data_IF_243182008090
#
_entry.id   IF_243182008090
#
_cell.length_a   1.000
_cell.length_b   1.000
_cell.length_c   1.000
_cell.angle_alpha   90.00
_cell.angle_beta   90.00
_cell.angle_gamma   90.00
#
_symmetry.space_group_name_H-M   'P 1'
#
loop_
_entity.id
_entity.type
_entity.pdbx_description
1 polymer ?
#
# COMPACT_ATOMS: atom_id res chain seq x y z
N UNK A 1 1.39 2.06 29.40
CA UNK A 1 2.03 2.15 27.93
C UNK A 1 3.09 1.00 27.06
N UNK A 2 2.93 0.61 26.03
CA UNK A 2 3.26 -0.63 25.95
C UNK A 2 4.59 -0.25 24.70
N UNK A 3 5.87 -0.62 25.45
CA UNK A 3 7.44 -0.32 24.48
C UNK A 3 7.08 -1.34 23.62
N UNK A 4 7.55 -0.62 22.64
CA UNK A 4 7.72 -1.36 21.13
C UNK A 4 9.04 -1.00 20.57
N UNK A 5 9.75 -2.26 19.93
CA UNK A 5 10.74 -2.52 18.63
C UNK A 5 10.23 -2.54 17.74
N UNK A 6 10.68 -1.81 16.30
CA UNK A 6 10.09 -1.98 15.14
C UNK A 6 10.94 -2.41 14.13
N UNK A 7 10.92 -3.79 13.83
CA UNK A 7 12.06 -4.21 13.28
C UNK A 7 11.55 -4.32 11.74
N UNK A 8 12.95 -4.35 10.64
CA UNK A 8 12.22 -4.39 9.18
C UNK A 8 11.34 -3.15 9.37
N UNK A 9 11.47 -1.68 9.55
CA UNK A 9 10.83 -0.67 10.27
C UNK A 9 10.04 -0.04 8.72
N UNK A 10 11.17 -0.12 7.68
CA UNK A 10 10.61 0.70 6.42
C UNK A 10 11.08 2.18 7.16
N UNK A 11 9.63 2.94 6.53
CA UNK A 11 9.63 4.24 6.99
C UNK A 11 8.58 4.48 8.00
N UNK A 12 8.46 3.20 8.98
CA UNK A 12 7.28 3.39 10.52
C UNK A 12 6.30 3.52 9.95
N UNK A 13 5.69 2.65 9.36
CA UNK A 13 4.40 1.76 9.09
C UNK A 13 3.70 1.38 10.48
N UNK A 14 4.41 0.51 11.24
CA UNK A 14 4.08 0.05 12.51
C UNK A 14 3.94 1.22 13.30
N UNK A 15 5.06 1.77 13.42
CA UNK A 15 5.21 3.04 14.78
C UNK A 15 4.01 4.10 14.46
N UNK A 16 3.85 4.39 13.04
CA UNK A 16 2.63 5.23 13.02
C UNK A 16 1.74 4.80 13.29
N UNK A 17 1.12 3.74 12.83
CA UNK A 17 0.04 2.52 13.35
C UNK A 17 -0.02 2.57 14.74
N UNK A 18 0.57 2.03 15.46
CA UNK A 18 0.47 1.92 17.02
C UNK A 18 0.81 3.56 17.58
N UNK A 19 1.10 4.31 17.12
CA UNK A 19 1.17 5.84 17.46
C UNK A 19 -0.56 6.03 17.43
N UNK A 20 -0.87 5.90 16.60
CA UNK A 20 -2.44 6.11 16.61
C UNK A 20 -3.49 5.41 17.05
N UNK A 21 -3.04 4.02 17.30
CA UNK A 21 -3.61 3.39 18.44
C UNK A 21 -3.55 3.96 19.62
N UNK A 22 -2.85 4.68 19.88
CA UNK A 22 -3.08 4.99 21.70
C UNK A 22 -1.90 3.87 22.39
N UNK A 23 -1.46 4.05 23.25
CA UNK A 23 -0.88 3.43 24.58
C UNK A 23 0.31 2.43 24.00
N UNK A 24 0.98 2.84 23.01
CA UNK A 24 2.65 2.58 22.15
C UNK A 24 3.58 3.79 22.69
N UNK A 25 4.74 3.04 23.00
CA UNK A 25 6.11 3.83 23.07
C UNK A 25 6.87 3.30 22.19
N UNK A 26 7.58 4.08 21.22
CA UNK A 26 8.46 3.15 20.31
C UNK A 26 9.99 3.47 21.13
N UNK A 27 10.74 2.50 21.09
CA UNK A 27 11.94 2.25 22.18
C UNK A 27 13.46 2.11 21.47
N UNK A 28 12.64 1.85 19.84
CA UNK A 28 14.08 1.05 18.96
C UNK A 28 13.51 0.71 17.40
N UNK A 29 14.53 0.60 16.55
CA UNK A 29 13.88 0.07 15.02
C UNK A 29 15.28 -0.07 14.63
N UNK A 30 14.84 -1.14 13.44
CA UNK A 30 15.46 -1.97 12.77
C UNK A 30 15.66 -1.71 11.12
N UNK A 31 16.44 -1.08 10.76
CA UNK A 31 16.33 -0.97 9.19
C UNK A 31 17.56 -0.61 8.50
N UNK A 32 17.81 -2.01 7.20
CA UNK A 32 18.87 -1.85 6.52
C UNK A 32 18.92 -1.05 5.18
N UNK A 33 17.71 -0.54 4.67
CA UNK A 33 17.35 0.40 3.60
C UNK A 33 17.45 1.58 4.02
N UNK A 34 18.86 2.58 3.71
CA UNK A 34 19.72 3.85 4.04
C UNK A 34 18.41 5.27 3.86
N UNK A 35 17.54 4.66 2.80
CA UNK A 35 16.92 6.11 2.43
C UNK A 35 15.66 5.81 3.01
N UNK A 36 14.98 4.44 3.37
CA UNK A 36 13.65 4.19 4.30
C UNK A 36 14.31 4.46 5.67
N UNK A 37 15.28 4.65 6.22
CA UNK A 37 16.04 5.02 7.30
C UNK A 37 15.96 6.69 7.54
N UNK A 38 16.26 7.24 6.50
CA UNK A 38 16.35 8.15 6.62
C UNK A 38 15.19 8.93 6.76
N UNK A 39 13.93 8.31 6.09
CA UNK A 39 12.51 8.82 6.02
C UNK A 39 12.30 8.16 7.28
N UNK A 40 12.58 7.13 8.16
CA UNK A 40 11.88 7.07 9.07
C UNK A 40 12.72 8.63 10.28
N UNK A 41 13.82 8.87 10.01
CA UNK A 41 14.18 9.53 11.00
C UNK A 41 13.87 11.04 10.96
N UNK A 42 13.55 11.39 9.77
CA UNK A 42 12.60 12.66 9.53
C UNK A 42 11.46 12.76 9.68
N UNK A 43 10.65 11.56 10.08
CA UNK A 43 9.31 11.67 10.48
C UNK A 43 9.03 11.31 11.67
N UNK A 44 10.03 11.02 12.36
CA UNK A 44 9.97 10.23 14.25
C UNK A 44 10.87 11.29 14.81
N UNK A 45 11.14 11.45 16.44
CA UNK A 45 11.98 11.77 16.65
C UNK A 45 12.93 10.46 17.07
N UNK A 46 14.02 9.76 17.07
CA UNK A 46 14.41 8.52 17.48
C UNK A 46 15.98 8.92 18.14
N UNK A 47 16.02 10.22 19.14
CA UNK A 47 17.04 10.46 19.55
C UNK A 47 17.14 9.93 21.14
N UNK A 48 17.97 8.81 20.83
CA UNK A 48 18.03 7.89 22.28
C UNK A 48 17.53 6.95 22.51
N UNK A 49 16.72 6.82 21.25
CA UNK A 49 16.54 5.52 20.68
C UNK A 49 17.20 4.15 20.44
N UNK A 50 17.06 3.44 20.18
CA UNK A 50 17.45 1.82 19.90
C UNK A 50 17.93 2.04 18.68
N UNK A 51 19.07 1.46 17.89
CA UNK A 51 18.95 1.55 16.89
C UNK A 51 19.83 0.83 16.41
N UNK A 52 19.61 -0.56 15.13
CA UNK A 52 20.66 -1.40 14.37
C UNK A 52 20.50 -1.35 13.32
N UNK A 53 21.26 -1.56 11.86
CA UNK A 53 20.72 -1.54 10.57
C UNK A 53 20.70 -2.92 9.90
N UNK A 54 21.54 -3.91 10.90
CA UNK A 54 20.74 -5.21 10.33
C UNK A 54 20.61 -5.93 11.33
N UNK A 55 19.23 -6.72 11.23
CA UNK A 55 18.84 -7.52 12.37
C UNK A 55 19.50 -8.96 12.63
N UNK A 56 20.78 -9.06 11.61
CA UNK A 56 21.38 -10.38 11.83
C UNK A 56 22.70 -9.88 12.87
N UNK A 57 22.65 -8.19 13.27
CA UNK A 57 23.69 -7.93 14.13
C UNK A 57 22.96 -7.78 15.22
N UNK A 58 21.79 -7.71 15.57
CA UNK A 58 21.07 -7.08 16.49
C UNK A 58 21.54 -8.53 18.25
N UNK A 59 21.97 -7.73 18.81
CA UNK A 59 22.31 -8.18 19.92
C UNK A 59 21.53 -8.11 21.09
N UNK A 60 20.36 -9.26 21.43
CA UNK A 60 19.16 -9.05 23.24
C UNK A 60 20.11 -8.02 23.67
N UNK A 61 21.05 -8.30 24.31
CA UNK A 61 21.53 -7.77 25.46
C UNK A 61 21.68 -6.28 25.52
N UNK A 62 22.10 -5.39 24.43
CA UNK A 62 21.93 -4.46 24.10
C UNK A 62 20.48 -3.56 24.06
N UNK A 63 19.75 -4.56 23.37
CA UNK A 63 18.11 -4.21 23.59
C UNK A 63 17.69 -3.43 25.00
N UNK A 64 16.64 -1.65 24.48
CA UNK A 64 15.74 -1.81 25.86
C UNK A 64 14.91 -3.02 26.58
N UNK A 65 14.68 -2.40 27.32
CA UNK A 65 12.92 -3.40 27.69
C UNK A 65 11.70 -2.50 27.22
N UNK A 66 11.37 -3.57 26.39
CA UNK A 66 10.41 -3.73 25.15
C UNK A 66 9.23 -4.68 26.14
N UNK A 67 7.88 -4.60 25.50
CA UNK A 67 6.66 -5.42 25.58
C UNK A 67 6.38 -5.96 24.30
N UNK A 68 6.35 -5.32 23.02
CA UNK A 68 6.44 -5.91 22.09
C UNK A 68 6.87 -5.72 21.14
N UNK A 69 7.49 -6.89 20.33
CA UNK A 69 8.52 -7.09 19.00
C UNK A 69 7.27 -6.85 17.74
N UNK A 70 7.68 -6.11 16.95
CA UNK A 70 6.67 -5.79 15.73
C UNK A 70 7.62 -5.96 14.44
N UNK A 71 7.35 -6.16 13.27
CA UNK A 71 7.74 -6.10 12.17
C UNK A 71 7.24 -6.71 10.86
N UNK A 72 7.38 -6.20 10.02
CA UNK A 72 7.61 -6.56 8.23
C UNK A 72 8.45 -7.46 7.89
N UNK A 73 8.87 -8.77 8.00
CA UNK A 73 9.72 -9.71 7.97
C UNK A 73 9.51 -9.52 5.92
N UNK A 74 10.71 -10.20 5.05
CA UNK A 74 11.01 -9.84 4.11
C UNK A 74 10.74 -11.68 3.62
N UNK A 75 10.07 -11.52 2.23
CA UNK A 75 9.46 -13.15 2.44
C UNK A 75 10.67 -13.87 1.11
N UNK A 76 11.66 -13.39 0.85
CA UNK A 76 13.06 -13.84 0.52
C UNK A 76 13.21 -15.21 0.97
N UNK A 77 13.13 -16.17 0.27
CA UNK A 77 14.23 -17.88 0.17
C UNK A 77 13.80 -18.13 1.78
N UNK A 78 12.75 -19.02 2.08
CA UNK A 78 13.05 -20.17 2.95
C UNK A 78 13.27 -21.18 1.80
N UNK A 79 14.22 -21.17 2.31
CA UNK A 79 15.50 -22.39 1.91
C UNK A 79 15.10 -23.51 2.53
N UNK A 80 14.65 -24.60 2.51
CA UNK A 80 14.53 -25.98 3.28
C UNK A 80 15.70 -26.47 4.00
N UNK A 81 17.00 -26.25 3.54
CA UNK A 81 18.22 -26.55 3.68
C UNK A 81 18.64 -26.33 5.07
N UNK A 82 18.13 -24.99 5.57
CA UNK A 82 18.19 -24.95 7.04
C UNK A 82 17.42 -25.72 8.06
N UNK A 83 16.40 -26.60 8.10
CA UNK A 83 15.34 -26.77 9.03
C UNK A 83 15.90 -28.44 9.55
N UNK A 84 17.93 -28.59 9.31
CA UNK A 84 18.03 -30.32 10.10
C UNK A 84 18.86 -29.42 10.81
N UNK A 85 19.26 -27.70 11.27
CA UNK A 85 20.35 -27.55 11.74
C UNK A 85 20.31 -26.60 12.71
N UNK A 86 18.85 -26.33 13.09
CA UNK A 86 18.18 -25.60 14.04
C UNK A 86 18.97 -24.15 13.82
N UNK A 87 18.92 -23.53 15.00
CA UNK A 87 19.41 -21.62 14.82
C UNK A 87 20.36 -21.51 14.50
N UNK A 88 21.84 -22.29 14.01
CA UNK A 88 23.02 -22.05 14.00
C UNK A 88 23.25 -21.82 12.10
N UNK A 89 22.34 -21.84 11.24
CA UNK A 89 22.93 -22.07 9.76
C UNK A 89 22.91 -20.72 9.22
N UNK A 90 23.81 -19.93 8.75
CA UNK A 90 23.97 -18.33 8.52
C UNK A 90 23.47 -18.00 7.39
N UNK A 91 22.50 -18.60 6.56
CA UNK A 91 21.71 -18.46 5.74
C UNK A 91 19.80 -18.12 6.12
N UNK A 92 20.12 -18.21 7.70
CA UNK A 92 18.77 -18.56 8.47
C UNK A 92 17.63 -17.34 7.91
N UNK A 93 16.63 -17.30 7.14
CA UNK A 93 15.82 -16.30 6.81
C UNK A 93 15.12 -15.49 7.89
N UNK A 94 15.33 -14.29 7.80
CA UNK A 94 15.13 -13.03 8.44
C UNK A 94 13.95 -13.36 9.45
N UNK A 95 12.96 -13.96 9.81
CA UNK A 95 12.32 -14.40 10.61
C UNK A 95 12.95 -15.34 12.01
N UNK A 96 13.86 -16.02 11.36
CA UNK A 96 14.62 -16.14 12.49
C UNK A 96 15.47 -15.29 13.31
N UNK A 97 15.91 -14.25 12.84
CA UNK A 97 16.15 -13.47 13.96
C UNK A 97 15.36 -12.76 14.89
N UNK A 98 13.86 -12.24 14.15
CA UNK A 98 12.90 -12.10 14.99
C UNK A 98 12.65 -13.03 16.21
N UNK A 99 12.52 -14.43 15.84
CA UNK A 99 12.68 -15.79 16.53
C UNK A 99 13.23 -15.85 17.89
N UNK A 100 14.65 -15.29 16.99
CA UNK A 100 15.77 -15.16 17.99
C UNK A 100 15.58 -14.07 19.33
N UNK A 101 15.24 -12.95 18.72
CA UNK A 101 15.28 -11.85 19.59
C UNK A 101 14.18 -12.26 20.49
N UNK A 102 12.81 -12.39 20.33
CA UNK A 102 11.66 -13.28 20.94
C UNK A 102 12.47 -14.34 22.00
N UNK A 103 13.12 -15.22 21.49
CA UNK A 103 13.66 -16.23 22.72
C UNK A 103 14.58 -15.34 23.65
N UNK A 104 15.22 -14.64 23.26
CA UNK A 104 16.31 -14.28 24.35
C UNK A 104 15.45 -13.08 24.92
N UNK A 105 14.60 -12.39 24.43
CA UNK A 105 14.21 -11.29 25.46
C UNK A 105 12.62 -11.29 25.48
N UNK A 106 11.94 -12.64 25.61
CA UNK A 106 10.45 -13.16 25.93
C UNK A 106 9.43 -11.65 26.01
N UNK A 107 9.24 -10.98 24.79
CA UNK A 107 8.41 -9.97 24.84
C UNK A 107 7.34 -10.44 24.97
N UNK A 108 6.04 -10.06 25.80
CA UNK A 108 4.82 -10.51 26.26
C UNK A 108 4.00 -10.65 24.75
N UNK A 109 4.70 -9.92 24.11
CA UNK A 109 3.41 -9.67 22.28
C UNK A 109 4.31 -9.53 21.32
N UNK A 110 4.18 -10.25 20.33
CA UNK A 110 4.43 -10.15 19.22
C UNK A 110 3.79 -9.92 17.84
N UNK A 111 4.10 -9.11 17.09
CA UNK A 111 3.25 -8.72 15.88
C UNK A 111 3.20 -8.34 14.63
N UNK A 112 3.71 -9.54 13.42
CA UNK A 112 4.02 -9.72 12.17
C UNK A 112 3.71 -9.59 11.38
N UNK A 113 3.97 -9.01 9.72
CA UNK A 113 2.62 -8.73 8.64
C UNK A 113 4.15 -9.36 7.52
N UNK A 114 3.08 -10.48 7.02
CA UNK A 114 3.69 -10.76 5.50
C UNK A 114 2.59 -10.87 4.30
N UNK A 115 3.45 -11.25 3.22
CA UNK A 115 2.07 -11.73 2.15
C UNK A 115 1.18 -12.90 2.26
N UNK A 116 -0.20 -12.60 1.55
CA UNK A 116 -0.58 -13.65 1.83
C UNK A 116 0.21 -14.94 0.59
N UNK A 117 1.11 -14.84 0.10
CA UNK A 117 1.75 -15.93 -0.47
C UNK A 117 2.67 -16.77 0.74
N UNK A 118 2.56 -16.31 1.52
CA UNK A 118 3.96 -16.67 2.59
C UNK A 118 2.80 -18.31 3.12
N UNK A 119 1.72 -18.31 3.25
CA UNK A 119 0.56 -18.99 3.68
C UNK A 119 0.82 -20.48 2.92
N UNK A 120 0.93 -20.22 1.61
CA UNK A 120 0.96 -21.44 0.44
C UNK A 120 2.37 -21.95 0.38
N UNK A 121 3.22 -21.16 0.72
CA UNK A 121 4.47 -21.30 -0.04
C UNK A 121 5.39 -22.27 0.57
N UNK A 122 5.63 -22.96 -0.10
CA UNK A 122 6.42 -24.19 0.05
C UNK A 122 5.38 -25.77 0.36
N UNK A 123 4.66 -25.90 -0.21
CA UNK A 123 3.27 -26.54 0.36
C UNK A 123 2.53 -26.07 1.90
N UNK A 124 2.57 -24.82 2.16
CA UNK A 124 2.22 -24.34 3.60
C UNK A 124 3.18 -24.60 4.28
N UNK A 125 4.81 -25.60 4.13
CA UNK A 125 5.32 -25.89 5.37
C UNK A 125 6.35 -25.10 5.36
N UNK A 126 6.37 -23.38 4.87
CA UNK A 126 6.94 -22.25 5.97
C UNK A 126 6.21 -21.58 6.79
N UNK A 127 4.68 -21.68 6.44
CA UNK A 127 4.01 -20.92 7.42
C UNK A 127 3.64 -21.81 8.54
N UNK A 128 3.76 -22.85 8.51
CA UNK A 128 3.88 -24.46 10.00
C UNK A 128 5.11 -24.29 10.33
N UNK A 129 6.11 -23.87 9.57
CA UNK A 129 7.70 -23.77 10.68
C UNK A 129 7.46 -22.49 11.00
N UNK A 130 6.62 -21.17 10.71
CA UNK A 130 6.99 -20.10 11.93
C UNK A 130 5.83 -20.59 12.84
N UNK A 131 4.56 -20.92 12.79
CA UNK A 131 3.67 -20.98 13.95
C UNK A 131 4.35 -22.36 14.79
N UNK A 132 5.05 -23.46 14.59
CA UNK A 132 6.09 -24.54 15.20
C UNK A 132 6.68 -23.61 15.57
N UNK A 133 7.14 -22.81 15.36
CA UNK A 133 8.70 -22.18 16.13
C UNK A 133 8.02 -21.06 17.00
N UNK A 134 7.20 -20.58 16.76
CA UNK A 134 6.95 -19.52 17.79
C UNK A 134 5.73 -20.12 18.99
N UNK A 135 5.44 -21.38 18.67
CA UNK A 135 4.99 -22.37 19.87
C UNK A 135 5.80 -22.78 20.74
N UNK A 136 7.10 -23.39 20.09
CA UNK A 136 8.24 -23.93 21.13
C UNK A 136 8.56 -22.72 21.90
N UNK A 137 8.31 -21.43 21.42
CA UNK A 137 9.09 -20.59 22.02
C UNK A 137 8.05 -19.99 22.89
N UNK A 138 6.88 -20.49 23.49
CA UNK A 138 5.73 -20.92 24.29
C UNK A 138 4.79 -19.69 23.88
N UNK A 139 4.80 -19.12 22.79
CA UNK A 139 3.73 -18.06 22.25
C UNK A 139 2.43 -18.65 21.85
N UNK A 140 1.20 -18.55 22.30
CA UNK A 140 -0.05 -18.46 21.86
C UNK A 140 -0.16 -17.48 20.13
N UNK A 141 -0.53 -18.26 19.35
CA UNK A 141 -0.49 -17.77 18.44
C UNK A 141 -2.07 -17.62 17.35
N UNK A 142 -2.20 -16.47 17.26
CA UNK A 142 -3.37 -15.88 16.30
C UNK A 142 -2.65 -15.30 14.75
N UNK A 143 -3.97 -15.71 13.60
CA UNK A 143 -3.28 -15.10 12.61
C UNK A 143 -4.82 -14.74 11.60
N UNK A 144 -4.66 -13.50 10.92
CA UNK A 144 -5.76 -13.52 9.68
C UNK A 144 -4.97 -13.05 8.76
N UNK A 145 -5.44 -12.87 7.38
CA UNK A 145 -5.46 -12.10 6.04
C UNK A 145 -6.28 -11.57 6.54
N UNK A 146 -5.93 -10.34 6.05
CA UNK A 146 -6.75 -8.77 6.58
C UNK A 146 -6.63 -7.73 4.59
N UNK A 147 -7.52 -6.92 4.33
CA UNK A 147 -7.66 -6.55 3.24
C UNK A 147 -7.62 -4.96 3.75
N UNK A 148 -6.39 -4.45 3.09
CA UNK A 148 -6.59 -2.82 3.37
C UNK A 148 -7.69 -1.88 3.12
N UNK A 149 -8.24 -2.79 2.27
CA UNK A 149 -9.81 -1.58 1.76
C UNK A 149 -10.42 -1.73 3.42
N UNK A 150 -10.63 -2.60 3.59
CA UNK A 150 -12.01 -2.90 5.31
C UNK A 150 -11.13 -2.23 6.69
N UNK A 151 -10.34 -1.54 6.25
CA UNK A 151 -9.69 -0.41 7.20
C UNK A 151 -9.69 1.08 6.44
N UNK A 152 -10.58 1.49 5.67
CA UNK A 152 -10.63 2.60 5.34
C UNK A 152 -9.27 3.34 4.44
N UNK A 153 -9.16 2.40 3.42
CA UNK A 153 -8.49 3.13 2.50
C UNK A 153 -8.78 2.44 1.06
N UNK A 154 -8.47 3.06 0.18
CA UNK A 154 -9.27 2.60 -1.02
C UNK A 154 -8.48 1.84 -1.93
N UNK A 155 -7.43 0.95 -1.46
CA UNK A 155 -6.56 -0.05 -1.79
C UNK A 155 -6.63 -1.47 -1.63
N UNK A 156 -6.86 -2.42 -2.48
CA UNK A 156 -7.07 -4.27 -2.18
C UNK A 156 -5.34 -4.65 -2.20
N UNK A 157 -5.20 -4.49 -0.60
CA UNK A 157 -4.18 -4.79 -0.22
C UNK A 157 -4.23 -6.06 0.62
N UNK A 158 -4.10 -7.32 0.65
CA UNK A 158 -4.11 -8.44 1.18
C UNK A 158 -3.03 -8.89 2.11
N UNK A 159 -2.75 -9.10 3.18
CA UNK A 159 -1.83 -9.31 3.97
C UNK A 159 -2.23 -10.23 4.82
N UNK A 160 -1.50 -11.27 5.34
CA UNK A 160 -1.03 -12.15 6.87
C UNK A 160 -0.63 -11.41 8.13
N UNK A 161 -1.90 -11.15 9.26
CA UNK A 161 -1.15 -10.60 10.15
C UNK A 161 -0.85 -11.81 11.66
N UNK A 162 -0.18 -11.64 12.08
CA UNK A 162 0.10 -12.68 13.26
C UNK A 162 0.64 -12.11 14.43
N UNK A 163 -0.25 -12.49 15.63
CA UNK A 163 0.02 -12.07 16.92
C UNK A 163 -0.05 -13.28 17.71
N UNK A 164 1.77 -12.55 18.49
CA UNK A 164 1.86 -13.74 19.40
C UNK A 164 1.52 -13.14 20.66
N UNK A 165 1.44 -14.24 21.92
CA UNK A 165 0.94 -13.96 23.50
C UNK A 165 1.51 -15.14 23.98
N UNK A 166 2.34 -14.40 25.18
CA UNK A 166 2.59 -15.23 26.29
C UNK A 166 1.45 -15.61 26.88
N UNK A 167 0.25 -15.12 27.49
CA UNK A 167 -0.43 -15.12 28.42
C UNK A 167 -1.80 -15.71 27.54
N UNK A 168 -2.41 -16.86 28.04
CA UNK A 168 -3.46 -17.42 27.39
C UNK A 168 -4.77 -16.52 27.46
N UNK A 169 -4.71 -15.97 28.34
CA UNK A 169 -5.80 -15.15 28.91
C UNK A 169 -6.20 -14.42 27.10
N UNK A 170 -5.16 -14.09 26.20
CA UNK A 170 -4.87 -13.48 25.20
C UNK A 170 -6.02 -13.69 23.96
N UNK A 171 -5.84 -14.88 24.43
CA UNK A 171 -6.76 -15.48 23.15
C UNK A 171 -8.19 -15.07 22.19
N UNK A 172 -8.33 -14.86 21.15
CA UNK A 172 -9.25 -14.64 20.66
C UNK A 172 -9.72 -13.11 21.27
N UNK A 173 -8.49 -12.58 21.68
CA UNK A 173 -8.62 -10.84 22.01
C UNK A 173 -8.79 -9.84 21.07
N UNK A 174 -7.37 -10.43 19.75
CA UNK A 174 -7.18 -9.75 18.67
C UNK A 174 -8.15 -9.70 17.91
N UNK A 175 -7.89 -11.17 17.15
CA UNK A 175 -8.78 -11.71 15.98
C UNK A 175 -9.88 -12.65 16.38
N UNK A 176 -10.83 -12.60 15.50
CA UNK A 176 -11.30 -11.86 14.21
C UNK A 176 -11.65 -10.38 14.01
N UNK A 177 -10.92 -10.14 12.85
CA UNK A 177 -11.96 -8.87 12.58
C UNK A 177 -12.63 -9.73 11.39
N UNK A 178 -14.14 -8.93 11.48
CA UNK A 178 -14.92 -9.03 10.63
C UNK A 178 -15.01 -8.48 8.93
N UNK A 179 -14.91 -8.77 7.78
CA UNK A 179 -14.44 -8.02 6.76
C UNK A 179 -16.06 -7.56 6.60
N UNK A 180 -15.91 -5.84 6.03
CA UNK A 180 -16.82 -4.74 5.51
C UNK A 180 -17.08 -5.05 4.15
N UNK A 181 -18.40 -5.21 3.52
CA UNK A 181 -18.52 -5.42 2.23
C UNK A 181 -17.94 -3.91 1.66
N UNK A 182 -16.88 -3.70 1.03
CA UNK A 182 -16.40 -3.07 0.32
C UNK A 182 -16.50 -2.78 -0.88
N UNK A 183 -15.75 -1.41 -1.91
CA UNK A 183 -16.03 -1.64 -3.20
C UNK A 183 -14.76 -2.59 -4.02
N UNK A 184 -15.38 -2.71 -4.98
CA UNK A 184 -14.73 -3.77 -5.89
C UNK A 184 -13.57 -3.06 -6.44
N UNK A 185 -12.39 -3.77 -7.19
CA UNK A 185 -11.17 -3.12 -8.04
C UNK A 185 -12.05 -3.00 -9.22
N UNK A 186 -12.28 -1.67 -9.83
CA UNK A 186 -12.76 -1.73 -11.58
C UNK A 186 -11.44 -1.80 -12.31
N UNK A 187 -11.39 -2.81 -13.14
CA UNK A 187 -10.38 -2.86 -14.03
C UNK A 187 -11.22 -2.60 -15.73
N UNK A 188 -11.03 -1.41 -16.01
CA UNK A 188 -11.37 -1.49 -17.67
C UNK A 188 -10.59 -1.52 -18.52
N UNK A 189 -9.44 -2.24 -18.43
CA UNK A 189 -8.44 -2.12 -19.68
C UNK A 189 -7.55 -4.01 -18.73
N UNK A 190 -7.54 -4.51 -19.59
CA UNK A 190 -7.34 -6.27 -19.47
C UNK A 190 -5.22 -5.76 -20.32
N UNK A 191 -4.29 -6.83 -19.47
CA UNK A 191 -2.69 -6.62 -19.93
C UNK A 191 -2.14 -7.47 -19.11
N UNK A 192 -0.71 -7.68 -19.22
CA UNK A 192 0.14 -7.58 -17.96
C UNK A 192 -0.14 -6.83 -16.86
N UNK A 193 0.64 -7.22 -15.95
CA UNK A 193 0.30 -6.70 -14.31
C UNK A 193 0.86 -5.15 -14.83
N UNK A 194 1.38 -4.69 -15.35
CA UNK A 194 2.29 -3.35 -15.39
C UNK A 194 1.09 -2.31 -16.89
N UNK A 195 0.29 -2.97 -17.29
CA UNK A 195 -0.41 -3.00 -18.34
C UNK A 195 -2.27 -2.32 -17.92
N UNK A 196 -2.26 -3.09 -16.75
CA UNK A 196 -3.78 -2.92 -16.75
C UNK A 196 -4.32 -1.50 -16.35
N UNK A 197 -5.32 -1.41 -16.85
CA UNK A 197 -6.04 0.03 -16.44
C UNK A 197 -7.13 0.02 -15.61
N UNK A 198 -7.37 0.70 -14.48
CA UNK A 198 -8.33 0.58 -13.92
C UNK A 198 -8.97 2.22 -13.77
N UNK A 199 -10.74 1.87 -13.13
CA UNK A 199 -10.87 3.53 -13.04
C UNK A 199 -10.81 3.57 -11.85
N UNK A 200 -10.76 5.40 -11.24
CA UNK A 200 -10.20 6.00 -10.33
C UNK A 200 -11.27 5.79 -9.64
N UNK A 201 -12.51 5.53 -9.65
CA UNK A 201 -13.91 4.91 -9.01
C UNK A 201 -13.95 4.05 -8.30
N UNK A 202 -13.02 2.93 -8.42
CA UNK A 202 -12.50 1.42 -7.91
C UNK A 202 -11.54 1.71 -6.72
N UNK A 203 -11.65 0.75 -6.10
CA UNK A 203 -9.93 0.43 -5.54
C UNK A 203 -9.11 0.33 -5.99
N UNK A 204 -7.71 0.85 -5.23
CA UNK A 204 -6.87 0.40 -6.16
C UNK A 204 -6.21 -0.68 -6.09
N UNK A 205 -5.35 -1.05 -6.86
CA UNK A 205 -4.76 -2.74 -6.79
C UNK A 205 -3.42 -2.26 -5.82
N UNK A 206 -2.88 -3.55 -5.67
CA UNK A 206 -1.62 -3.64 -4.26
C UNK A 206 -0.53 -2.86 -5.07
N UNK A 207 0.11 -2.00 -4.24
CA UNK A 207 0.96 -1.25 -4.59
C UNK A 207 2.50 -2.42 -4.30
N UNK A 208 3.31 -2.26 -5.57
CA UNK A 208 4.85 -2.85 -5.51
C UNK A 208 5.87 -1.96 -5.54
N UNK A 209 6.95 -2.80 -4.79
CA UNK A 209 7.89 -2.00 -4.07
C UNK A 209 9.03 -1.35 -5.78
N UNK A 210 9.27 -2.06 -6.47
CA UNK A 210 9.60 -2.17 -8.14
C UNK A 210 8.69 -1.25 -8.78
N UNK A 211 8.87 0.06 -9.55
CA UNK A 211 8.24 1.16 -10.14
C UNK A 211 8.75 1.06 -11.48
N UNK A 212 9.36 -0.23 -12.02
CA UNK A 212 10.43 -0.48 -13.55
C UNK A 212 8.58 -0.80 -14.49
N UNK A 213 9.51 0.12 -15.68
CA UNK A 213 8.14 0.51 -16.93
C UNK A 213 6.93 0.86 -16.67
N UNK A 214 6.31 1.11 -17.92
CA UNK A 214 5.07 1.75 -18.00
C UNK A 214 3.60 1.26 -17.00
N UNK A 215 3.48 2.27 -15.79
CA UNK A 215 2.56 1.75 -14.62
C UNK A 215 3.42 0.94 -13.79
N UNK A 216 4.55 0.89 -13.66
CA UNK A 216 4.88 -0.06 -12.51
C UNK A 216 4.51 -1.21 -12.67
N UNK A 217 4.73 -2.36 -11.35
CA UNK A 217 3.74 -3.34 -10.99
C UNK A 217 2.53 -2.70 -10.38
N UNK A 218 1.84 -1.11 -10.29
CA UNK A 218 1.13 -0.91 -9.19
C UNK A 218 0.04 -0.92 -10.19
N UNK A 219 0.17 -0.44 -11.45
CA UNK A 219 -1.12 -0.43 -13.09
C UNK A 219 -1.33 1.30 -13.57
N UNK A 220 -2.38 1.21 -14.16
CA UNK A 220 -2.39 2.56 -14.62
C UNK A 220 -3.84 2.66 -14.11
N UNK A 221 -3.99 3.91 -14.20
CA UNK A 221 -5.56 4.63 -13.94
C UNK A 221 -6.08 5.48 -14.92
N UNK A 222 -7.18 5.26 -15.41
CA UNK A 222 -7.86 6.15 -16.12
C UNK A 222 -8.59 7.53 -15.21
N UNK A 223 -8.02 8.26 -16.46
CA UNK A 223 -8.72 10.23 -15.51
C UNK A 223 -9.25 10.67 -16.71
N UNK A 224 -10.30 10.89 -16.57
CA UNK A 224 -11.50 11.87 -17.14
C UNK A 224 -11.12 13.04 -17.52
N UNK A 225 -11.48 13.79 -18.46
CA UNK A 225 -11.83 15.54 -18.68
C UNK A 225 -12.18 16.13 -17.23
N UNK A 226 -11.72 16.90 -16.91
CA UNK A 226 -12.67 17.51 -15.45
C UNK A 226 -13.72 18.80 -16.35
N UNK A 227 -14.42 18.64 -16.79
CA UNK A 227 -15.38 20.17 -16.99
C UNK A 227 -16.14 20.67 -15.58
N UNK A 228 -15.66 21.97 -15.84
CA UNK A 228 -16.69 23.24 -15.20
C UNK A 228 -17.62 22.96 -15.43
N UNK A 229 -18.46 23.01 -13.82
CA UNK A 229 -19.84 23.13 -13.79
C UNK A 229 -20.03 23.57 -12.09
N UNK A 230 -21.51 23.77 -12.21
CA UNK A 230 -22.19 24.13 -10.55
C UNK A 230 -22.99 23.30 -10.37
N UNK A 231 -21.34 22.40 -9.73
CA UNK A 231 -21.63 21.03 -8.76
C UNK A 231 -20.86 21.50 -7.38
N UNK A 232 -21.14 20.50 -6.11
CA UNK A 232 -19.96 20.99 -5.08
C UNK A 232 -18.54 20.78 -4.92
N UNK A 233 -18.25 20.08 -6.08
CA UNK A 233 -17.15 20.12 -6.34
C UNK A 233 -16.67 21.23 -7.40
N UNK A 234 -17.68 21.78 -8.37
CA UNK A 234 -17.65 22.68 -8.95
C UNK A 234 -17.00 22.20 -10.41
N UNK A 235 -16.73 20.67 -10.60
CA UNK A 235 -16.89 20.16 -11.93
C UNK A 235 -17.49 18.51 -12.05
N UNK A 236 -17.74 18.53 -13.67
CA UNK A 236 -17.76 16.87 -13.52
C UNK A 236 -16.74 16.05 -14.66
N UNK A 237 -16.05 15.41 -13.91
CA UNK A 237 -15.09 14.14 -15.45
C UNK A 237 -16.23 13.49 -15.95
N UNK A 238 -15.74 14.00 -17.45
CA UNK A 238 -16.20 13.37 -18.51
C UNK A 238 -15.12 12.33 -19.06
N UNK A 239 -15.60 11.20 -19.75
CA UNK A 239 -14.77 10.13 -20.45
C UNK A 239 -15.15 10.05 -21.56
N UNK A 240 -14.65 8.87 -22.29
CA UNK A 240 -14.57 8.82 -24.00
C UNK A 240 -16.08 8.23 -24.05
N UNK A 241 -16.35 9.11 -24.92
CA UNK A 241 -18.25 8.94 -25.16
C UNK A 241 -18.90 9.64 -24.55
N UNK A 242 -18.78 9.99 -23.61
CA UNK A 242 -19.53 11.30 -23.11
C UNK A 242 -19.65 12.49 -23.99
N UNK A 243 -20.98 12.89 -23.99
CA UNK A 243 -20.95 14.26 -24.41
C UNK A 243 -20.79 15.43 -23.42
N UNK A 244 -20.94 16.05 -23.81
CA UNK A 244 -20.33 17.76 -23.01
C UNK A 244 -21.15 18.93 -23.71
N UNK A 245 -21.76 19.27 -23.08
CA UNK A 245 -22.67 20.42 -23.05
C UNK A 245 -21.49 21.76 -23.09
N UNK A 246 -20.90 22.61 -24.24
CA UNK A 246 -20.56 23.70 -24.02
C UNK A 246 -20.98 24.92 -24.49
N UNK A 247 -22.12 24.61 -24.23
CA UNK A 247 -23.29 26.13 -24.21
C UNK A 247 -22.53 27.20 -22.73
N UNK A 248 -22.18 28.21 -22.77
CA UNK A 248 -21.92 29.32 -21.88
C UNK A 248 -20.60 28.53 -20.82
N UNK A 249 -19.68 27.90 -21.63
CA UNK A 249 -18.38 27.51 -21.38
C UNK A 249 -17.42 27.87 -20.14
N UNK A 250 -17.84 29.80 -20.12
CA UNK A 250 -17.55 30.80 -19.29
C UNK A 250 -18.29 30.56 -17.93
N UNK A 251 -19.19 30.34 -17.55
CA UNK A 251 -20.19 30.32 -16.43
C UNK A 251 -20.30 29.21 -15.81
N UNK A 252 -20.18 29.30 -14.30
CA UNK A 252 -20.46 28.52 -13.53
C UNK A 252 -21.33 27.73 -12.93
N UNK A 253 -22.86 28.21 -13.71
CA UNK A 253 -24.12 27.98 -13.14
C UNK A 253 -24.89 26.98 -13.69
N UNK A 254 -24.24 26.34 -15.04
CA UNK A 254 -25.48 24.83 -15.03
C UNK A 254 -24.25 23.47 -14.56
N UNK A 255 -25.31 22.76 -14.00
CA UNK A 255 -25.77 21.36 -13.26
C UNK A 255 -25.26 20.23 -14.99
N UNK A 256 -25.10 19.42 -14.74
CA UNK A 256 -24.98 18.17 -15.85
C UNK A 256 -24.69 18.78 -16.94
N UNK A 257 -23.41 19.18 -17.34
CA UNK A 257 -23.04 19.21 -18.39
C UNK A 257 -21.95 17.72 -18.85
N UNK A 258 -22.34 17.09 -18.42
CA UNK A 258 -21.42 15.87 -19.44
C UNK A 258 -22.52 14.86 -19.06
N UNK A 259 -22.77 14.70 -20.52
CA UNK A 259 -23.88 13.65 -20.21
C UNK A 259 -23.50 11.88 -20.95
N UNK A 260 -23.31 10.75 -20.05
CA UNK A 260 -22.57 9.76 -19.86
C UNK A 260 -23.25 8.60 -21.06
N UNK A 261 -22.68 8.65 -22.15
CA UNK A 261 -22.80 7.79 -23.20
C UNK A 261 -24.19 8.57 -24.10
N UNK A 262 -24.47 9.56 -23.63
CA UNK A 262 -25.98 9.79 -24.17
C UNK A 262 -25.68 11.61 -24.62
N UNK A 263 -26.65 12.04 -25.64
CA UNK A 263 -26.20 13.78 -26.02
C UNK A 263 -27.26 14.28 -25.08
N UNK A 264 -26.78 15.58 -24.97
CA UNK A 264 -28.14 16.79 -24.08
C UNK A 264 -28.92 16.79 -25.31
N UNK A 265 -29.85 16.90 -24.92
CA UNK A 265 -31.26 17.60 -26.03
C UNK A 265 -30.94 18.91 -27.13
N UNK A 266 -31.03 18.89 -27.85
CA UNK A 266 -30.34 19.63 -29.10
C UNK A 266 -31.71 20.82 -29.09
N UNK A 267 -30.71 22.03 -28.74
CA UNK A 267 -31.70 23.45 -28.89
C UNK A 267 -30.67 24.34 -30.32
N UNK A 268 -31.53 24.90 -30.68
CA UNK A 268 -31.19 26.22 -31.58
C UNK A 268 -29.73 27.00 -31.07
N UNK A 269 -29.34 27.01 -29.84
CA UNK A 269 -28.27 27.98 -29.39
C UNK A 269 -27.24 27.10 -28.93
N UNK A 270 -27.77 24.95 -29.09
CA UNK A 270 -26.88 24.73 -28.10
C UNK A 270 -25.34 24.08 -28.87
N UNK A 271 -24.10 24.08 -28.51
CA UNK A 271 -22.88 23.43 -28.42
C UNK A 271 -22.79 22.43 -27.43
N UNK A 272 -22.56 21.54 -28.63
CA UNK A 272 -21.98 20.16 -27.92
C UNK A 272 -21.21 19.41 -28.52
N UNK A 273 -20.09 19.37 -27.26
CA UNK A 273 -18.64 18.89 -28.05
C UNK A 273 -18.93 16.45 -27.41
N UNK A 274 -17.88 16.00 -28.28
CA UNK A 274 -17.84 14.84 -27.39
C UNK A 274 -16.20 14.57 -27.09
N UNK A 275 -15.51 13.70 -26.29
CA UNK A 275 -14.37 13.19 -26.26
C UNK A 275 -13.96 12.48 -27.37
N UNK A 276 -13.14 12.85 -27.88
CA UNK A 276 -12.67 12.20 -29.46
C UNK A 276 -11.37 11.49 -28.60
N UNK A 277 -11.06 10.14 -29.30
CA UNK A 277 -10.12 9.21 -29.22
C UNK A 277 -9.40 9.48 -30.75
N UNK A 278 -8.03 9.45 -30.67
CA UNK A 278 -7.03 9.64 -31.52
C UNK A 278 -6.19 8.28 -31.63
N UNK A 279 -6.09 7.92 -32.91
CA UNK A 279 -5.29 6.76 -32.97
C UNK A 279 -3.58 7.21 -32.90
N UNK A 280 -2.92 6.47 -32.33
CA UNK A 280 -1.54 6.47 -31.84
C UNK A 280 -0.39 5.64 -32.01
N UNK A 281 0.31 5.72 -32.65
CA UNK A 281 1.52 4.81 -33.13
C UNK A 281 2.67 4.84 -32.12
N UNK A 282 2.91 3.39 -31.34
CA UNK A 282 3.99 3.58 -30.13
C UNK A 282 4.01 4.63 -29.19
N UNK A 283 2.78 4.85 -28.31
CA UNK A 283 2.47 5.34 -27.17
C UNK A 283 3.21 5.66 -26.45
N UNK A 284 4.53 5.03 -26.15
CA UNK A 284 5.45 4.96 -24.77
C UNK A 284 6.25 5.88 -24.98
N UNK A 285 6.84 6.11 -26.57
CA UNK A 285 7.81 7.19 -26.25
C UNK A 285 7.58 8.59 -25.99
N UNK A 286 8.70 9.02 -25.09
CA UNK A 286 8.30 10.51 -24.71
C UNK A 286 8.01 11.87 -25.58
N UNK A 287 8.17 11.39 -27.07
CA UNK A 287 8.12 12.47 -28.07
C UNK A 287 6.70 12.48 -28.63
N UNK A 288 5.65 12.32 -27.82
CA UNK A 288 4.48 12.63 -28.60
C UNK A 288 3.82 13.48 -29.19
N UNK A 289 4.36 14.76 -28.27
CA UNK A 289 3.70 15.86 -28.66
C UNK A 289 4.58 16.53 -29.63
N UNK A 290 5.47 16.09 -30.34
CA UNK A 290 6.41 16.49 -31.36
C UNK A 290 6.36 16.00 -32.76
N UNK A 291 5.94 14.84 -32.65
CA UNK A 291 6.16 13.88 -34.24
C UNK A 291 4.20 13.66 -34.57
N UNK A 292 3.52 14.66 -35.07
CA UNK A 292 2.40 14.68 -35.77
C UNK A 292 1.88 13.29 -36.81
N UNK A 293 3.09 12.84 -37.48
CA UNK A 293 3.02 11.80 -38.30
C UNK A 293 2.74 10.40 -37.41
N UNK A 294 2.71 10.10 -36.32
CA UNK A 294 2.29 9.63 -34.74
C UNK A 294 0.85 9.03 -34.52
N UNK A 295 0.34 10.95 -34.65
CA UNK A 295 -1.09 10.93 -34.09
C UNK A 295 -1.97 11.16 -35.55
N UNK A 296 -2.93 9.93 -35.67
CA UNK A 296 -4.04 10.52 -36.34
C UNK A 296 -4.42 11.88 -36.43
N UNK A 297 -5.61 12.16 -37.34
CA UNK A 297 -6.89 12.86 -37.05
C UNK A 297 -7.80 12.40 -35.83
N UNK A 298 -8.96 12.90 -35.30
CA UNK A 298 -9.70 12.49 -34.49
C UNK A 298 -10.65 12.04 -35.27
N UNK A 299 -10.97 10.52 -34.77
CA UNK A 299 -12.01 9.82 -35.48
C UNK A 299 -11.52 9.28 -36.46
N UNK A 300 -9.79 8.87 -37.19
CA UNK A 300 -9.20 8.54 -37.77
C UNK A 300 -9.50 7.51 -37.89
N UNK A 301 -9.20 6.22 -38.66
CA UNK A 301 -8.60 5.04 -38.01
C UNK A 301 -7.77 4.30 -37.69
N UNK A 302 -7.45 3.43 -36.92
CA UNK A 302 -6.08 3.05 -36.25
C UNK A 302 -5.58 2.87 -37.58
N UNK A 303 -3.98 2.98 -37.35
CA UNK A 303 -2.87 2.77 -38.23
C UNK A 303 -3.14 1.28 -38.18
N UNK A 304 -2.27 0.73 -39.38
CA UNK A 304 -1.89 -0.66 -39.74
C UNK A 304 -1.79 -1.23 -38.92
N UNK A 305 -1.68 -2.45 -38.40
CA UNK A 305 -1.09 -3.33 -37.51
C UNK A 305 -0.11 -3.90 -37.37
N UNK A 306 0.85 -3.57 -37.31
CA UNK A 306 2.38 -4.57 -37.36
C UNK A 306 3.29 -5.38 -36.69
N UNK A 307 3.72 -6.48 -36.46
CA UNK A 307 4.29 -7.49 -35.08
C UNK A 307 5.24 -6.71 -34.16
N UNK A 308 5.45 -5.41 -34.75
CA UNK A 308 6.83 -4.61 -33.89
C UNK A 308 5.97 -3.17 -33.17
N UNK A 309 4.72 -2.63 -34.00
CA UNK A 309 4.16 -1.65 -33.43
C UNK A 309 3.34 -1.94 -32.46
N UNK A 310 3.73 -0.66 -31.22
CA UNK A 310 2.28 -0.57 -29.80
C UNK A 310 1.44 0.76 -30.40
N UNK A 311 0.10 0.08 -30.51
CA UNK A 311 -0.51 1.00 -30.83
C UNK A 311 -1.81 1.32 -30.06
N UNK A 312 -1.75 2.57 -29.82
CA UNK A 312 -2.54 3.10 -28.27
C UNK A 312 -3.45 4.44 -29.25
N UNK A 313 -4.38 4.73 -28.18
CA UNK A 313 -5.44 5.80 -28.93
C UNK A 313 -4.60 7.35 -27.39
N UNK A 314 -4.48 8.29 -28.40
CA UNK A 314 -4.63 9.81 -27.16
C UNK A 314 -5.88 10.26 -27.27
N UNK A 315 -6.21 10.13 -26.03
CA UNK A 315 -7.24 10.62 -25.49
C UNK A 315 -6.83 11.98 -24.47
N UNK A 316 -7.91 12.95 -24.77
CA UNK A 316 -7.50 14.06 -23.81
C UNK A 316 -7.45 14.08 -21.95
N UNK A 317 -8.51 12.66 -21.63
CA UNK A 317 -8.13 12.32 -20.52
C UNK A 317 -6.85 11.44 -20.50
N UNK A 318 -5.83 11.55 -19.10
CA UNK A 318 -4.84 10.64 -19.21
C UNK A 318 -4.32 9.84 -18.44
N UNK A 319 -4.08 8.69 -18.99
CA UNK A 319 -3.78 7.50 -18.83
C UNK A 319 -2.46 7.18 -17.49
N UNK A 320 -2.56 7.56 -16.91
CA UNK A 320 -1.46 7.35 -16.18
C UNK A 320 -1.06 6.85 -14.65
N UNK A 321 -0.06 6.27 -14.39
CA UNK A 321 0.16 5.62 -12.72
C UNK A 321 0.29 6.61 -11.53
N UNK A 322 -0.12 6.19 -10.67
CA UNK A 322 -0.25 6.99 -9.10
C UNK A 322 0.90 7.90 -9.10
N UNK A 323 0.80 8.62 -8.64
CA UNK A 323 1.77 9.84 -7.94
C UNK A 323 2.43 9.25 -6.48
N UNK A 324 4.02 9.36 -5.71
CA UNK A 324 4.34 8.98 -4.77
C UNK A 324 3.43 9.55 -3.98
N UNK A 325 2.65 10.35 -4.15
CA UNK A 325 1.92 11.02 -2.91
C UNK A 325 0.47 10.20 -2.75
N UNK A 326 0.14 10.02 -3.86
CA UNK A 326 -1.38 9.19 -3.68
C UNK A 326 -1.08 8.12 -3.31
N UNK A 327 0.33 6.94 -3.88
CA UNK A 327 0.98 6.02 -3.10
C UNK A 327 0.60 5.86 -1.57
N UNK A 328 1.73 6.91 -0.74
CA UNK A 328 1.97 6.85 0.31
C UNK A 328 0.37 7.23 0.93
N UNK A 329 -0.75 7.51 0.43
CA UNK A 329 -1.93 8.24 0.83
C UNK A 329 -2.80 6.60 1.09
N UNK A 330 -2.60 5.49 -0.13
CA UNK A 330 -3.10 4.39 -0.01
C UNK A 330 -2.50 3.52 0.55
N UNK A 331 -1.40 3.64 1.69
CA UNK A 331 -0.70 3.34 2.85
C UNK A 331 -1.37 4.04 4.27
N UNK A 332 -2.29 4.81 3.98
CA UNK A 332 -2.57 5.54 5.01
C UNK A 332 -1.90 6.60 5.97
N UNK A 333 -0.86 7.33 5.15
CA UNK A 333 0.12 8.54 5.40
C UNK A 333 -0.76 9.34 5.49
N UNK A 334 -1.12 10.60 6.66
CA UNK A 334 -0.91 11.47 6.69
C UNK A 334 0.02 12.65 5.62
N UNK A 335 -0.71 13.61 4.99
CA UNK A 335 -0.15 14.44 4.48
C UNK A 335 0.89 15.23 4.65
N UNK A 336 0.76 15.59 5.69
CA UNK A 336 2.17 16.27 6.27
C UNK A 336 3.22 15.44 6.55
N UNK A 337 2.57 13.91 7.08
CA UNK A 337 3.93 13.13 6.74
C UNK A 337 4.71 12.98 5.44
N UNK A 338 3.38 12.87 4.48
CA UNK A 338 4.28 12.80 3.06
C UNK A 338 4.69 13.80 2.24
N UNK A 339 4.67 14.85 2.78
CA UNK A 339 5.65 15.85 2.43
C UNK A 339 6.61 15.81 2.88
N UNK A 340 7.00 15.50 4.07
CA UNK A 340 8.17 15.13 5.09
C UNK A 340 8.92 14.30 4.25
N UNK A 341 8.40 13.14 4.12
CA UNK A 341 9.29 11.99 3.07
C UNK A 341 9.49 12.63 1.26
N UNK A 342 8.62 13.24 0.94
CA UNK A 342 8.56 13.53 -0.32
C UNK A 342 9.55 14.66 -0.40
N UNK A 343 9.70 15.46 0.61
CA UNK A 343 10.94 16.97 0.57
C UNK A 343 12.52 16.60 0.58
N UNK A 344 12.19 15.06 0.80
CA UNK A 344 14.11 14.05 1.11
C UNK A 344 14.23 13.35 0.54
N UNK A 345 12.98 12.12 -0.24
CA UNK A 345 13.61 11.58 -0.89
C UNK A 345 13.16 11.67 -2.59
N UNK A 346 13.88 11.14 -3.63
CA UNK A 346 13.48 10.27 -5.09
C UNK A 346 11.93 9.78 -4.95
N UNK A 347 11.53 10.09 -6.52
CA UNK A 347 10.11 9.49 -6.72
C UNK A 347 10.17 8.01 -6.52
N UNK A 348 11.59 7.93 -7.39
CA UNK A 348 11.65 6.03 -6.84
C UNK A 348 11.85 5.57 -5.27
N UNK A 349 12.59 6.22 -5.20
CA UNK A 349 13.16 5.70 -3.29
C UNK A 349 11.34 6.17 -2.70
N UNK A 350 9.94 7.45 -2.73
CA UNK A 350 8.94 7.14 -2.71
C UNK A 350 8.12 6.02 -2.74
N UNK A 351 8.02 5.41 -4.96
CA UNK A 351 7.35 4.70 -4.54
C UNK A 351 7.81 3.11 -3.97
N UNK A 352 9.51 2.93 -3.86
CA UNK A 352 9.87 1.69 -3.00
C UNK A 352 9.01 1.58 -1.58
N UNK A 353 9.23 2.46 -0.94
CA UNK A 353 9.03 2.56 0.35
C UNK A 353 7.41 2.43 0.71
N UNK A 354 6.23 3.31 -0.25
CA UNK A 354 4.90 2.76 -0.41
C UNK A 354 4.82 1.47 -0.93
N UNK A 355 5.66 0.66 -1.61
CA UNK A 355 5.47 -0.48 -1.58
C UNK A 355 5.72 -1.51 -1.11
N UNK A 356 6.95 -1.31 -0.35
CA UNK A 356 7.28 -2.03 0.89
C UNK A 356 6.29 -2.24 2.28
N UNK A 357 5.98 -0.54 2.51
CA UNK A 357 5.70 -0.25 3.81
C UNK A 357 4.03 -1.07 4.09
N UNK A 358 4.08 -1.33 5.21
CA UNK A 358 2.48 -1.72 5.89
C UNK A 358 1.74 -0.66 6.32
N UNK A 359 0.33 -0.79 5.92
CA UNK A 359 -0.98 -0.21 6.14
C UNK A 359 -1.32 0.63 7.12
N UNK A 360 -1.51 1.41 7.65
CA UNK A 360 -1.33 2.33 8.55
C UNK A 360 -2.52 1.95 9.09
N UNK A 361 -3.16 2.34 8.73
CA UNK A 361 -4.67 2.24 9.21
C UNK A 361 -4.96 1.15 9.91
N UNK A 362 -4.50 -0.77 9.37
CA UNK A 362 -4.54 -1.45 9.61
C UNK A 362 -3.57 -2.13 11.03
N UNK A 363 -2.62 -1.58 11.05
CA UNK A 363 -1.81 -1.49 12.29
C UNK A 363 -2.50 -0.95 13.66
N UNK A 364 -2.94 0.33 13.08
CA UNK A 364 -3.64 1.28 14.24
C UNK A 364 -5.03 -0.01 14.60
N UNK A 365 -5.51 -0.09 13.76
CA UNK A 365 -6.68 -1.06 14.52
C UNK A 365 -6.65 -2.81 15.22
N UNK A 366 -5.59 -2.80 14.41
CA UNK A 366 -4.72 -4.45 15.44
C UNK A 366 -4.33 -4.01 17.00
N UNK A 367 -3.16 -2.84 16.48
CA UNK A 367 -3.03 -2.18 17.83
C UNK A 367 -3.75 -1.41 19.14
N UNK A 368 -4.84 -0.82 18.47
CA UNK A 368 -6.41 -0.49 19.59
C UNK A 368 -6.69 -1.99 20.16
N UNK A 369 -6.57 -2.93 19.74
CA UNK A 369 -7.30 -4.48 19.98
C UNK A 369 -5.87 -4.94 21.24
N UNK A 370 -4.32 -4.93 20.82
CA UNK A 370 -3.44 -5.59 21.64
C UNK A 370 -3.46 -4.36 22.74
N UNK A 371 -3.83 -2.83 22.69
CA UNK A 371 -3.57 -2.20 23.56
C UNK A 371 -4.81 -2.28 24.97
N UNK A 372 -6.36 -2.84 24.30
CA UNK A 372 -7.11 -2.73 24.96
C UNK A 372 -6.97 -4.45 26.17
N UNK A 373 -6.59 -5.43 25.24
CA UNK A 373 -6.59 -7.01 25.67
C UNK A 373 -5.27 -6.64 26.82
N UNK A 374 -4.59 -5.44 26.67
CA UNK A 374 -3.32 -5.20 27.92
C UNK A 374 -3.99 -4.37 29.10
N UNK A 375 -4.55 -3.67 28.50
CA UNK A 375 -5.23 -2.91 29.78
C UNK A 375 -6.34 -3.98 30.64
N UNK A 376 -6.93 -4.65 29.65
CA UNK A 376 -8.08 -5.75 30.40
C UNK A 376 -7.16 -6.48 31.12
N UNK A 377 -6.17 -6.84 30.52
CA UNK A 377 -5.17 -8.00 31.84
C UNK A 377 -4.42 -7.55 33.16
N UNK A 378 -4.06 -6.22 32.89
CA UNK A 378 -3.91 -5.34 34.30
C UNK A 378 -5.07 -4.93 34.96
N UNK A 379 -6.32 -5.03 35.02
CA UNK A 379 -7.42 -4.10 35.10
C UNK A 379 -7.76 -3.02 34.79
N UNK A 380 -7.09 -2.33 34.06
CA UNK A 380 -7.08 -1.23 33.98
C UNK A 380 -8.42 -0.60 32.65
N UNK A 381 -8.90 0.59 32.78
CA UNK A 381 -9.96 0.73 31.65
C UNK A 381 -8.90 1.49 30.44
N UNK A 382 -9.09 1.10 29.16
CA UNK A 382 -8.31 1.41 28.07
C UNK A 382 -9.53 2.96 27.91
N UNK A 383 -8.83 3.90 27.74
CA UNK A 383 -9.37 5.35 26.93
C UNK A 383 -7.77 5.35 26.07
N UNK A 384 -8.83 5.14 24.41
CA UNK A 384 -8.35 4.88 23.20
C UNK A 384 -7.54 6.67 23.03
#
# INVERSE_FOLDING_TARGET
>A
MIKFIDMFSGIGGFREGLTRAGGFECVGHCEIDKYANRSYNALFDTKGEWFIEDARKADPSTMPDFQLLCGGFPCQTFSIAGSRKGFGDPRGTLFFELARLAEARKPPYLFFENVVGLINHDHCRTFATILNTLDRLGYGVEWQCLNSKDFGVPQSRNRVYIIGYLDERCRGKVFPFTETAGSSLIQTHGGHQGERVYSPEGLSCTLAANPGGFGGKTGLYEVGVPIKCATKTGYQMAQVGDSIDLSYATVNSRRGRVGKEIAHTLTTGCQQGTVEVRPVKNPIKSDLARNTERTGKPGAPMHTLTTKDRHGVLYEGRIRRLTPRECLRLQGWADDRIDTVLAIQSDNQAYKQAGNGVTVHVVEAIGRRIAKMDAELRGEAFAP
#
